data_IF_427478610728
#
_entry.id   IF_427478610728
#
_cell.length_a   1.000
_cell.length_b   1.000
_cell.length_c   1.000
_cell.angle_alpha   90.00
_cell.angle_beta   90.00
_cell.angle_gamma   90.00
#
_symmetry.space_group_name_H-M   'P 1'
#
loop_
_entity.id
_entity.type
_entity.pdbx_description
1 polymer ?
#
# COMPACT_ATOMS: atom_id res chain seq x y z
N UNK A 1 -21.16 11.72 12.84
CA UNK A 1 -20.77 10.54 12.32
C UNK A 1 -19.33 10.35 11.79
N UNK A 2 -18.46 9.95 11.98
CA UNK A 2 -16.96 10.13 11.26
C UNK A 2 -16.98 9.34 9.91
N UNK A 3 -16.36 11.01 8.77
CA UNK A 3 -16.58 10.19 7.66
C UNK A 3 -16.31 8.87 7.38
N UNK A 4 -16.78 7.96 7.08
CA UNK A 4 -16.05 6.47 6.50
C UNK A 4 -15.17 6.85 5.45
N UNK A 5 -14.16 6.97 5.42
CA UNK A 5 -12.83 6.82 5.12
C UNK A 5 -13.36 5.89 3.30
N UNK A 6 -12.44 6.61 2.12
CA UNK A 6 -12.70 6.24 0.87
C UNK A 6 -12.37 4.65 0.95
N UNK A 7 -13.08 3.51 0.60
CA UNK A 7 -12.65 2.40 0.20
C UNK A 7 -11.31 2.15 -1.60
N UNK A 8 -10.55 2.01 -1.05
CA UNK A 8 -9.84 1.71 -2.30
C UNK A 8 -9.98 -0.01 -2.51
N UNK A 9 -10.52 -0.75 -3.28
CA UNK A 9 -10.45 -2.08 -3.92
C UNK A 9 -8.99 -2.23 -4.74
N UNK A 10 -8.59 -3.13 -4.08
CA UNK A 10 -6.95 -3.47 -4.98
C UNK A 10 -7.54 -4.92 -5.28
N UNK A 11 -7.12 -4.98 -6.81
CA UNK A 11 -7.24 -6.40 -7.94
C UNK A 11 -5.92 -6.79 -8.13
N UNK A 12 -5.08 -7.93 -6.87
CA UNK A 12 -4.25 -8.12 -6.83
C UNK A 12 -3.99 -9.68 -7.78
N UNK A 13 -3.13 -10.08 -7.82
CA UNK A 13 -3.14 -11.29 -8.40
C UNK A 13 -2.74 -12.12 -7.29
N UNK A 14 -2.58 -13.47 -7.84
CA UNK A 14 -2.78 -14.61 -6.10
C UNK A 14 -1.47 -14.79 -5.92
N UNK A 15 -0.25 -14.19 -6.47
CA UNK A 15 1.05 -14.51 -5.96
C UNK A 15 0.72 -13.33 -4.69
N UNK A 16 1.15 -11.81 -5.35
CA UNK A 16 0.96 -10.93 -4.72
C UNK A 16 -0.09 -10.81 -3.25
N UNK A 17 -1.11 -11.78 -3.90
CA UNK A 17 -2.07 -11.86 -2.37
C UNK A 17 -1.40 -13.06 -1.23
N UNK A 18 -0.50 -13.59 -1.54
CA UNK A 18 -0.23 -14.70 -0.55
C UNK A 18 1.48 -14.05 -0.03
N UNK A 19 1.43 -13.39 -0.80
CA UNK A 19 3.01 -12.58 -0.12
C UNK A 19 2.76 -11.38 0.91
N UNK A 20 1.19 -10.91 0.12
CA UNK A 20 0.97 -9.96 1.29
C UNK A 20 0.23 -9.95 2.59
N UNK A 21 -0.07 -11.57 2.67
CA UNK A 21 -0.59 -12.37 3.64
C UNK A 21 0.48 -12.32 4.78
N UNK A 22 1.10 -13.45 4.07
CA UNK A 22 2.82 -13.63 4.62
C UNK A 22 3.34 -12.38 4.92
N UNK A 23 3.61 -11.29 4.37
CA UNK A 23 4.31 -10.19 5.47
C UNK A 23 3.58 -9.95 6.57
N UNK A 24 1.73 -9.22 6.26
CA UNK A 24 0.92 -9.46 7.02
C UNK A 24 0.85 -10.14 8.42
N UNK A 25 0.99 -11.44 8.29
CA UNK A 25 1.26 -12.41 9.49
C UNK A 25 2.45 -12.17 9.89
N UNK A 26 3.32 -12.08 9.23
CA UNK A 26 4.73 -11.75 9.98
C UNK A 26 5.23 -10.74 10.71
N UNK A 27 4.26 -9.51 10.23
CA UNK A 27 4.71 -7.95 11.33
C UNK A 27 3.16 -7.99 11.78
N UNK A 28 2.13 -8.74 12.54
CA UNK A 28 1.28 -9.04 12.96
C UNK A 28 -0.05 -7.70 12.98
N UNK A 29 -0.16 -7.55 11.68
CA UNK A 29 -0.90 -6.47 11.04
C UNK A 29 -2.28 -7.11 10.00
N UNK A 30 -2.84 -6.60 10.13
CA UNK A 30 -4.02 -6.78 9.08
C UNK A 30 -3.36 -6.39 7.86
N UNK A 31 -3.96 -7.71 6.55
CA UNK A 31 -3.76 -7.42 4.93
C UNK A 31 -4.36 -6.20 4.52
N UNK A 32 -5.29 -5.32 5.04
CA UNK A 32 -5.97 -4.45 4.74
C UNK A 32 -4.72 -2.60 5.49
N UNK A 33 -4.75 -3.09 6.44
CA UNK A 33 -3.18 -2.20 7.19
C UNK A 33 -2.15 -2.52 6.42
N UNK A 34 -1.33 -3.48 6.16
CA UNK A 34 -0.22 -4.04 5.24
C UNK A 34 -0.42 -3.60 4.17
N UNK A 35 -1.39 -3.63 3.13
CA UNK A 35 -1.54 -3.09 1.80
C UNK A 35 -1.26 -1.89 1.70
N UNK A 36 -1.90 -0.98 2.59
CA UNK A 36 -2.14 0.23 2.82
C UNK A 36 -0.57 0.99 2.94
N UNK A 37 -0.03 0.48 3.98
CA UNK A 37 1.32 1.14 4.32
C UNK A 37 2.57 0.97 3.51
N UNK A 38 2.62 -0.31 2.50
CA UNK A 38 3.40 -0.37 1.15
C UNK A 38 2.55 0.33 0.33
N UNK A 39 1.60 0.68 -0.02
CA UNK A 39 0.90 1.47 -1.20
C UNK A 39 1.80 3.23 -1.10
N UNK A 40 1.52 3.41 0.12
CA UNK A 40 1.78 4.46 0.76
C UNK A 40 3.75 5.27 0.28
N UNK A 41 4.11 3.84 1.03
CA UNK A 41 5.53 3.80 0.63
C UNK A 41 6.21 3.75 -0.72
N UNK A 42 5.31 2.85 -1.68
CA UNK A 42 5.63 3.03 -2.53
C UNK A 42 5.61 4.05 -3.45
N UNK A 43 4.04 4.90 -3.17
CA UNK A 43 3.60 6.10 -3.85
C UNK A 43 4.88 7.39 -3.51
N UNK A 44 5.00 7.34 -1.75
CA UNK A 44 6.22 8.15 -1.59
C UNK A 44 7.22 7.83 -2.06
N UNK A 45 7.88 6.95 -2.69
CA UNK A 45 9.25 6.95 -3.10
C UNK A 45 9.17 7.06 -4.98
N UNK A 46 7.84 7.09 -5.01
CA UNK A 46 7.94 7.49 -6.65
C UNK A 46 7.49 9.04 -6.96
N UNK A 47 6.75 9.96 -5.51
CA UNK A 47 6.74 10.78 -6.03
C UNK A 47 8.27 11.68 -5.52
N UNK A 48 8.96 10.92 -4.69
CA UNK A 48 10.22 11.64 -3.75
C UNK A 48 11.25 11.67 -5.54
N UNK A 49 11.09 10.13 -6.52
CA UNK A 49 12.04 9.99 -7.73
C UNK A 49 11.18 11.47 -8.48
N UNK A 50 9.99 11.75 -8.72
CA UNK A 50 9.47 13.00 -9.69
C UNK A 50 10.32 14.18 -9.30
N UNK A 51 10.27 14.39 -7.78
CA UNK A 51 10.71 15.73 -7.04
C UNK A 51 12.09 16.14 -7.35
N UNK A 52 12.51 14.89 -7.15
CA UNK A 52 14.61 15.23 -7.81
C UNK A 52 14.81 15.09 -9.48
N UNK A 53 13.97 14.57 -10.37
CA UNK A 53 14.00 14.63 -11.54
C UNK A 53 13.51 16.04 -11.73
N UNK A 54 13.06 17.18 -10.99
CA UNK A 54 12.12 18.19 -11.38
C UNK A 54 11.02 18.15 -12.47
N UNK A 55 10.73 17.05 -11.94
CA UNK A 55 9.13 16.48 -13.33
C UNK A 55 8.16 16.91 -12.58
N UNK A 56 8.10 16.98 -11.20
CA UNK A 56 6.85 17.67 -10.19
C UNK A 56 7.61 18.74 -9.23
#
# INVERSE_FOLDING_TARGET
MPAKSPKLSIYADDELKQDLKTLAEYEQRSVSQMANILLKEAVKARLDRLKSEGKI
#
